data_IF_601341070439
#
_entry.id   IF_601341070439
#
_cell.length_a   1.000
_cell.length_b   1.000
_cell.length_c   1.000
_cell.angle_alpha   90.00
_cell.angle_beta   90.00
_cell.angle_gamma   90.00
#
_symmetry.space_group_name_H-M   'P 1'
#
loop_
_entity.id
_entity.type
_entity.pdbx_description
1 polymer ?
#
# COMPACT_ATOMS: atom_id res chain seq x y z
N UNK A 1 24.51 14.22 -25.46
CA UNK A 1 24.27 15.07 -24.30
C UNK A 1 23.37 16.18 -24.89
N UNK A 2 22.17 15.53 -24.93
CA UNK A 2 20.56 16.10 -25.65
C UNK A 2 19.74 16.90 -24.86
N UNK A 3 19.52 18.04 -25.03
CA UNK A 3 18.29 18.90 -24.53
C UNK A 3 16.81 18.71 -25.00
N UNK A 4 16.51 17.03 -24.78
CA UNK A 4 14.88 16.75 -24.94
C UNK A 4 14.11 16.07 -24.09
N UNK A 5 14.48 16.29 -22.81
CA UNK A 5 14.18 15.31 -21.50
C UNK A 5 13.33 16.60 -20.75
N UNK A 6 13.11 17.37 -20.51
CA UNK A 6 12.31 18.68 -19.97
C UNK A 6 11.27 19.01 -20.43
N UNK A 7 10.74 18.96 -21.23
CA UNK A 7 9.29 19.58 -22.38
C UNK A 7 7.58 18.35 -21.69
N UNK A 8 7.64 17.70 -20.91
CA UNK A 8 6.73 16.76 -20.46
C UNK A 8 5.76 17.17 -19.08
N UNK A 9 6.09 17.79 -18.31
CA UNK A 9 5.66 17.97 -16.87
C UNK A 9 5.47 19.73 -16.49
N UNK A 10 4.99 20.41 -17.38
CA UNK A 10 4.46 21.63 -17.17
C UNK A 10 3.55 22.26 -18.28
N UNK A 11 2.12 21.19 -18.05
CA UNK A 11 1.30 21.40 -18.42
C UNK A 11 0.12 21.99 -17.69
N UNK A 12 0.19 23.02 -16.77
CA UNK A 12 -0.51 24.37 -16.15
C UNK A 12 -1.72 24.11 -16.15
N UNK A 13 -2.59 23.34 -15.46
CA UNK A 13 -4.08 23.43 -15.96
C UNK A 13 -4.79 24.44 -15.74
N UNK A 14 -5.12 24.77 -17.18
CA UNK A 14 -6.62 26.13 -17.12
C UNK A 14 -7.57 25.92 -16.29
N UNK A 15 -7.23 26.35 -15.20
CA UNK A 15 -8.33 26.78 -13.71
C UNK A 15 -9.92 26.46 -14.37
N UNK A 16 -10.42 25.37 -14.89
CA UNK A 16 -11.68 25.52 -14.72
C UNK A 16 -12.76 25.82 -14.11
N UNK A 17 -13.39 27.07 -14.45
CA UNK A 17 -14.32 28.08 -13.36
C UNK A 17 -15.85 27.16 -13.42
N UNK A 18 -16.74 26.77 -12.24
CA UNK A 18 -17.60 26.36 -13.09
C UNK A 18 -18.85 27.21 -11.85
N UNK A 19 -19.60 27.51 -12.26
CA UNK A 19 -20.61 28.08 -11.68
C UNK A 19 -21.24 27.35 -10.57
N UNK A 20 -22.31 28.25 -9.89
CA UNK A 20 -23.15 27.73 -8.06
C UNK A 20 -23.73 26.38 -8.49
N UNK A 21 -24.30 26.07 -9.50
CA UNK A 21 -24.71 24.62 -10.26
C UNK A 21 -24.01 23.69 -10.75
N UNK A 22 -22.50 23.98 -10.83
CA UNK A 22 -21.71 23.18 -11.14
C UNK A 22 -21.19 22.78 -12.59
N UNK A 23 -21.63 23.93 -13.21
CA UNK A 23 -21.73 24.36 -14.79
C UNK A 23 -20.29 24.47 -15.35
N UNK A 24 -19.62 23.90 -16.18
CA UNK A 24 -18.12 24.64 -16.70
C UNK A 24 -18.79 25.99 -17.79
N UNK A 25 -17.71 27.07 -17.31
CA UNK A 25 -17.92 28.62 -17.56
C UNK A 25 -16.49 28.78 -18.22
N UNK A 26 -16.60 28.07 -19.55
CA UNK A 26 -15.72 28.67 -20.61
C UNK A 26 -15.79 29.99 -21.38
N UNK A 27 -15.13 30.86 -21.31
CA UNK A 27 -14.90 32.22 -22.16
C UNK A 27 -16.03 32.62 -23.00
N UNK A 28 -16.13 32.98 -22.06
CA UNK A 28 -17.35 34.11 -22.27
C UNK A 28 -19.26 34.41 -22.88
N UNK A 29 -19.44 32.80 -22.99
CA UNK A 29 -20.45 32.40 -23.75
C UNK A 29 -21.10 31.43 -22.99
N UNK A 30 -22.95 32.21 -22.22
CA UNK A 30 -23.37 30.71 -21.46
C UNK A 30 -24.24 30.44 -22.59
N UNK A 31 -23.69 28.44 -22.97
CA UNK A 31 -24.18 27.78 -23.82
C UNK A 31 -25.43 27.12 -22.97
N UNK A 32 -26.70 27.84 -23.22
CA UNK A 32 -28.12 27.19 -23.14
C UNK A 32 -28.77 26.16 -23.26
N UNK A 33 -27.73 25.19 -24.17
CA UNK A 33 -28.28 23.69 -24.83
C UNK A 33 -27.82 22.96 -23.02
N UNK A 34 -28.51 21.73 -23.07
CA UNK A 34 -28.29 20.99 -22.16
C UNK A 34 -26.86 20.36 -22.87
N UNK A 35 -26.05 19.85 -22.15
CA UNK A 35 -24.69 19.16 -23.22
C UNK A 35 -25.38 18.58 -23.57
N UNK A 36 -24.64 18.04 -24.73
CA UNK A 36 -25.41 16.44 -25.50
C UNK A 36 -24.33 15.35 -24.73
N UNK A 37 -24.84 14.43 -23.81
CA UNK A 37 -24.51 13.63 -23.42
C UNK A 37 -23.61 12.72 -24.05
N UNK A 38 -22.60 13.27 -23.84
CA UNK A 38 -21.43 12.96 -24.86
C UNK A 38 -21.47 11.21 -23.92
N UNK A 39 -21.71 10.50 -25.30
CA UNK A 39 -21.34 9.14 -24.89
C UNK A 39 -20.21 9.06 -24.48
N UNK A 40 -20.36 7.94 -23.19
CA UNK A 40 -19.15 7.66 -22.27
C UNK A 40 -17.79 6.86 -23.36
N UNK A 41 -16.33 7.51 -23.25
CA UNK A 41 -15.56 6.66 -24.25
C UNK A 41 -15.72 5.34 -23.99
N UNK A 42 -15.42 4.95 -24.85
CA UNK A 42 -14.77 3.30 -25.04
C UNK A 42 -13.77 2.92 -23.67
N UNK A 43 -13.00 3.81 -23.14
CA UNK A 43 -11.42 3.80 -22.80
C UNK A 43 -12.47 3.90 -21.06
N UNK A 44 -13.01 5.08 -21.17
CA UNK A 44 -13.59 5.28 -19.50
C UNK A 44 -14.45 4.01 -19.28
N UNK A 45 -15.47 3.93 -20.21
CA UNK A 45 -16.07 2.22 -19.91
C UNK A 45 -15.61 1.30 -19.38
N UNK A 46 -14.68 0.87 -20.36
CA UNK A 46 -13.56 -0.56 -19.62
C UNK A 46 -13.06 0.09 -18.98
N UNK A 47 -12.25 1.11 -18.12
CA UNK A 47 -11.83 1.37 -16.76
C UNK A 47 -12.91 1.25 -15.90
N UNK A 48 -14.25 1.66 -16.26
CA UNK A 48 -15.39 1.37 -15.34
C UNK A 48 -15.09 -0.04 -15.09
N UNK A 49 -15.42 -0.53 -15.93
CA UNK A 49 -15.73 -2.03 -16.06
C UNK A 49 -14.70 -2.74 -14.93
N UNK A 50 -13.37 -2.49 -15.63
CA UNK A 50 -12.29 -2.87 -14.69
C UNK A 50 -12.31 -2.56 -13.37
N UNK A 51 -12.98 -2.04 -12.34
CA UNK A 51 -13.45 -1.46 -11.11
C UNK A 51 -13.99 -2.60 -10.61
N UNK A 52 -14.88 -3.25 -11.51
CA UNK A 52 -15.51 -4.74 -10.85
C UNK A 52 -14.48 -5.87 -10.44
N UNK A 53 -14.85 -5.91 -9.27
CA UNK A 53 -13.84 -6.79 -8.73
C UNK A 53 -15.04 -8.42 -8.49
N UNK A 54 -14.15 -9.52 -8.74
CA UNK A 54 -15.11 -10.85 -8.69
C UNK A 54 -13.75 -11.86 -8.53
N UNK A 55 -14.15 -13.20 -7.99
CA UNK A 55 -13.36 -14.23 -7.28
C UNK A 55 -12.16 -14.50 -8.31
N UNK A 56 -12.04 -14.41 -9.47
CA UNK A 56 -11.04 -14.81 -10.45
C UNK A 56 -9.44 -13.34 -9.92
N UNK A 57 -9.94 -12.37 -9.95
CA UNK A 57 -9.86 -10.89 -9.92
C UNK A 57 -9.27 -10.87 -8.61
N UNK A 58 -10.01 -11.04 -7.82
CA UNK A 58 -9.37 -11.24 -6.06
C UNK A 58 -8.36 -12.09 -5.71
N UNK A 59 -8.68 -13.34 -6.10
CA UNK A 59 -7.61 -14.07 -5.88
C UNK A 59 -6.47 -13.99 -6.60
N UNK A 60 -6.11 -13.99 -7.90
CA UNK A 60 -5.11 -13.40 -8.18
C UNK A 60 -4.58 -12.14 -8.39
N UNK A 61 -5.03 -11.07 -7.74
CA UNK A 61 -4.67 -10.15 -7.25
C UNK A 61 -4.59 -8.99 -8.65
N UNK A 62 -5.34 -9.34 -9.32
CA UNK A 62 -5.77 -8.40 -9.98
C UNK A 62 -6.21 -7.20 -9.89
N UNK A 63 -5.77 -5.91 -9.71
CA UNK A 63 -6.02 -4.69 -10.19
C UNK A 63 -6.35 -4.30 -11.06
N UNK A 64 -7.15 -2.53 -11.17
CA UNK A 64 -7.79 -2.13 -12.48
C UNK A 64 -6.83 -1.93 -13.51
N UNK A 65 -7.72 -1.88 -14.55
CA UNK A 65 -6.76 -1.71 -16.13
C UNK A 65 -5.59 -0.36 -15.78
N UNK A 66 -4.38 -0.51 -15.47
CA UNK A 66 -3.49 0.93 -15.21
C UNK A 66 -3.50 1.17 -16.71
N UNK A 67 -2.96 -0.27 -17.19
CA UNK A 67 -2.53 0.55 -18.99
C UNK A 67 -3.62 1.37 -19.84
N UNK A 68 -4.61 1.22 -19.46
CA UNK A 68 -5.97 2.18 -19.94
C UNK A 68 -5.27 3.58 -19.82
N UNK A 69 -4.89 3.57 -18.95
CA UNK A 69 -4.93 5.49 -18.45
C UNK A 69 -3.84 6.05 -19.13
N UNK A 70 -2.68 5.05 -19.58
CA UNK A 70 -1.65 5.95 -20.02
C UNK A 70 -1.97 5.78 -21.45
N UNK A 71 -3.40 5.23 -21.69
CA UNK A 71 -3.53 5.82 -23.59
C UNK A 71 -5.18 6.58 -23.35
N UNK A 72 -5.75 7.01 -22.06
CA UNK A 72 -7.11 7.65 -21.95
C UNK A 72 -6.85 9.00 -23.05
N UNK A 73 -7.68 9.79 -22.97
CA UNK A 73 -8.08 11.43 -23.34
C UNK A 73 -7.68 11.84 -22.20
N UNK A 74 -7.10 13.09 -22.10
CA UNK A 74 -6.95 14.03 -20.78
C UNK A 74 -8.50 14.11 -20.59
N UNK A 75 -9.63 14.03 -20.81
CA UNK A 75 -10.95 14.09 -20.52
C UNK A 75 -11.23 12.94 -19.64
N UNK A 76 -11.10 11.85 -20.32
CA UNK A 76 -11.62 10.31 -19.57
C UNK A 76 -10.54 10.05 -18.34
N UNK A 77 -9.23 10.68 -18.26
CA UNK A 77 -8.62 10.83 -17.25
C UNK A 77 -9.19 11.38 -15.61
N UNK A 78 -9.67 12.45 -16.66
CA UNK A 78 -10.00 13.90 -15.44
C UNK A 78 -11.07 13.32 -14.90
N UNK A 79 -12.34 12.09 -16.15
CA UNK A 79 -13.40 11.58 -15.25
C UNK A 79 -13.25 10.27 -14.50
N UNK A 80 -12.00 9.46 -14.67
CA UNK A 80 -11.71 8.51 -13.96
C UNK A 80 -11.34 9.43 -12.76
N UNK A 81 -10.26 10.37 -12.52
CA UNK A 81 -9.63 10.55 -10.97
C UNK A 81 -11.11 11.13 -10.73
N UNK A 82 -11.89 12.01 -10.81
CA UNK A 82 -13.19 12.27 -10.40
C UNK A 82 -13.79 11.44 -9.43
N UNK A 83 -14.13 10.32 -10.63
CA UNK A 83 -14.77 8.95 -9.69
C UNK A 83 -13.87 8.89 -8.57
N UNK A 84 -12.89 8.41 -8.42
CA UNK A 84 -11.94 7.84 -7.59
C UNK A 84 -12.15 8.54 -6.06
N UNK A 85 -12.00 10.31 -6.85
CA UNK A 85 -11.52 11.33 -5.41
C UNK A 85 -13.10 10.65 -4.69
N UNK A 86 -14.34 10.71 -5.53
CA UNK A 86 -15.65 11.27 -4.87
C UNK A 86 -15.94 9.94 -4.01
N UNK A 87 -15.24 8.78 -4.71
CA UNK A 87 -15.37 7.25 -3.73
C UNK A 87 -14.75 7.23 -2.52
N UNK A 88 -13.61 8.52 -2.37
CA UNK A 88 -12.53 8.56 -1.43
C UNK A 88 -11.45 7.13 -1.72
N UNK A 89 -10.16 7.21 -1.27
CA UNK A 89 -9.51 6.47 -0.88
C UNK A 89 -9.38 5.55 -0.66
N UNK A 90 -10.44 4.01 -0.78
CA UNK A 90 -10.58 3.02 -0.24
C UNK A 90 -9.88 1.89 0.23
N UNK A 91 -9.05 1.45 -1.11
CA UNK A 91 -8.84 0.20 -1.73
C UNK A 91 -7.03 0.32 -1.82
N UNK A 92 -6.78 -0.59 -1.90
CA UNK A 92 -4.90 -0.68 -2.83
C UNK A 92 -5.26 -0.30 -4.35
N UNK A 93 -6.30 -0.77 -4.65
CA UNK A 93 -6.12 -0.73 -6.33
C UNK A 93 -6.56 1.15 -6.50
N UNK A 94 -7.27 1.71 -5.76
CA UNK A 94 -7.70 3.71 -5.63
C UNK A 94 -6.00 4.10 -5.71
N UNK A 95 -5.25 2.98 -4.67
CA UNK A 95 -3.79 3.88 -4.81
C UNK A 95 -2.85 4.12 -5.98
N UNK A 96 -3.46 2.38 -6.53
CA UNK A 96 -2.74 2.42 -7.91
C UNK A 96 -2.69 3.22 -8.82
N UNK A 97 -4.26 3.39 -8.36
CA UNK A 97 -4.83 4.31 -10.01
C UNK A 97 -4.60 5.61 -9.87
N UNK A 98 -4.63 6.47 -8.47
CA UNK A 98 -4.00 7.67 -8.53
C UNK A 98 -2.62 7.57 -8.26
N UNK A 99 -1.91 6.77 -8.08
CA UNK A 99 -0.44 6.68 -8.68
C UNK A 99 -0.27 6.80 -10.22
N UNK A 100 -1.17 6.10 -10.88
CA UNK A 100 -0.88 6.20 -12.13
C UNK A 100 -1.05 7.60 -12.81
N UNK A 101 -2.26 8.06 -12.25
CA UNK A 101 -2.64 9.27 -12.60
C UNK A 101 -1.64 10.22 -12.53
N UNK A 102 -1.16 10.22 -11.42
CA UNK A 102 -0.19 10.95 -11.06
C UNK A 102 -0.42 13.04 -11.52
N UNK A 103 -1.19 13.44 -11.00
CA UNK A 103 -1.95 14.67 -11.27
C UNK A 103 -1.82 15.26 -9.93
N UNK A 104 -1.43 16.21 -9.62
CA UNK A 104 -1.79 17.27 -8.49
C UNK A 104 -2.43 16.69 -7.45
N UNK A 105 -4.21 17.02 -7.60
CA UNK A 105 -5.11 16.34 -6.94
C UNK A 105 -5.00 14.79 -6.74
N UNK A 106 -4.60 13.68 -7.46
CA UNK A 106 -4.23 12.81 -6.92
C UNK A 106 -3.11 12.43 -5.80
N UNK A 107 -1.64 13.05 -6.05
CA UNK A 107 -1.10 13.51 -5.01
C UNK A 107 -1.50 14.32 -3.77
N UNK A 108 -2.10 14.89 -3.85
CA UNK A 108 -3.01 15.63 -2.46
C UNK A 108 -4.08 14.62 -1.98
N UNK A 109 -4.77 13.49 -2.42
CA UNK A 109 -5.64 12.74 -2.03
C UNK A 109 -4.50 11.25 -1.87
N UNK A 110 -3.83 10.63 -1.96
CA UNK A 110 -2.43 10.03 -2.03
C UNK A 110 -1.85 10.70 -0.34
N UNK A 111 -1.48 11.28 -0.19
CA UNK A 111 -1.24 12.35 0.78
C UNK A 111 -1.94 12.20 2.10
N UNK A 112 -3.34 12.78 1.93
CA UNK A 112 -4.34 12.88 2.86
C UNK A 112 -4.81 11.10 3.17
N UNK A 113 -4.67 10.27 2.21
CA UNK A 113 -4.55 9.27 2.70
C UNK A 113 -3.47 8.16 3.52
N UNK A 114 -2.40 8.62 3.56
CA UNK A 114 -1.62 8.18 4.06
C UNK A 114 -1.57 8.37 5.44
N UNK A 115 -1.81 10.39 5.45
CA UNK A 115 -2.00 10.24 6.86
C UNK A 115 -3.84 9.97 8.05
N UNK A 116 -4.65 9.68 7.05
CA UNK A 116 -5.76 9.39 7.42
C UNK A 116 -6.86 8.48 6.71
N UNK A 117 -6.21 7.53 6.18
CA UNK A 117 -6.39 6.27 5.16
C UNK A 117 -6.99 5.10 6.55
N UNK A 118 -7.23 4.57 6.02
CA UNK A 118 -7.85 3.02 6.68
C UNK A 118 -6.11 1.99 6.68
N UNK A 119 -6.08 1.18 7.80
CA UNK A 119 -4.60 0.49 7.61
C UNK A 119 -4.46 -0.21 6.46
N UNK A 120 -5.02 -0.71 5.65
CA UNK A 120 -4.99 -1.06 4.39
C UNK A 120 -4.62 -0.48 3.48
N UNK A 121 -5.19 1.02 3.79
CA UNK A 121 -4.18 1.44 2.58
C UNK A 121 -3.45 2.36 2.70
N UNK A 122 -3.05 2.81 3.88
CA UNK A 122 -1.69 3.24 4.03
C UNK A 122 -0.50 1.95 4.06
N UNK A 123 -1.12 0.71 4.23
CA UNK A 123 -0.08 -0.51 3.86
C UNK A 123 0.16 -0.23 2.53
N UNK A 124 -0.98 -0.36 1.51
CA UNK A 124 -0.80 -0.27 0.22
C UNK A 124 0.38 1.01 -0.28
N UNK A 125 -0.11 2.24 0.27
CA UNK A 125 1.06 3.37 0.03
C UNK A 125 2.40 2.93 0.60
N UNK A 126 2.57 2.28 2.06
CA UNK A 126 4.02 2.11 1.95
C UNK A 126 4.96 1.47 1.19
N UNK A 127 3.81 0.35 0.48
CA UNK A 127 4.38 -0.76 -0.29
C UNK A 127 5.08 0.14 -1.88
N UNK A 128 3.60 0.80 -2.50
CA UNK A 128 3.86 1.42 -3.75
C UNK A 128 4.28 2.96 -3.94
N UNK A 129 4.37 3.78 -2.87
CA UNK A 129 4.69 4.99 -2.79
C UNK A 129 5.43 5.25 -1.34
N UNK A 130 5.93 4.57 -0.82
CA UNK A 130 6.45 4.77 0.55
C UNK A 130 7.52 5.86 0.56
N UNK A 131 7.86 7.04 -0.59
CA UNK A 131 8.13 8.53 0.17
C UNK A 131 7.01 9.23 -0.05
N UNK A 132 6.05 8.82 0.18
CA UNK A 132 4.72 9.84 0.76
C UNK A 132 4.75 9.66 2.04
N UNK A 133 5.23 9.24 2.86
CA UNK A 133 5.22 8.07 3.97
C UNK A 133 6.59 8.71 4.69
N UNK A 134 6.61 9.53 5.70
CA UNK A 134 8.11 9.53 6.68
C UNK A 134 8.21 8.00 6.93
N UNK A 135 9.73 8.12 7.58
CA UNK A 135 9.94 6.43 8.10
C UNK A 135 9.50 5.98 9.19
N UNK A 136 9.39 7.74 10.03
CA UNK A 136 9.05 6.99 11.56
C UNK A 136 7.78 6.74 11.61
N UNK A 137 6.29 7.64 10.59
CA UNK A 137 5.19 6.84 10.58
C UNK A 137 5.24 5.87 9.44
N UNK A 138 5.98 4.81 8.86
CA UNK A 138 5.80 3.85 8.33
C UNK A 138 6.55 2.84 9.56
N UNK A 139 7.54 3.08 10.07
CA UNK A 139 7.66 2.43 11.22
C UNK A 139 6.52 2.23 12.04
N UNK A 140 5.82 3.07 12.88
CA UNK A 140 4.87 3.25 13.73
C UNK A 140 3.53 2.60 12.82
N UNK A 141 3.55 2.32 11.63
CA UNK A 141 2.67 1.93 11.39
C UNK A 141 2.43 0.49 10.74
N UNK A 142 3.52 -0.03 10.76
CA UNK A 142 4.54 -1.60 10.22
C UNK A 142 3.81 -2.54 11.81
N UNK A 143 4.77 -1.51 12.79
CA UNK A 143 4.73 -2.18 14.11
C UNK A 143 3.21 -2.08 14.76
N UNK A 144 2.15 -1.37 14.39
CA UNK A 144 1.33 -1.44 15.22
C UNK A 144 0.51 -2.76 14.84
N UNK A 145 0.84 -2.68 13.09
CA UNK A 145 0.12 -4.14 11.95
C UNK A 145 1.00 -5.39 12.60
N UNK A 146 1.95 -5.42 12.79
CA UNK A 146 2.50 -6.28 13.67
C UNK A 146 1.92 -6.93 14.71
N UNK A 147 1.58 -6.08 15.49
CA UNK A 147 0.73 -6.21 17.05
C UNK A 147 -0.66 -6.63 16.53
N UNK A 148 -1.50 -6.36 15.83
CA UNK A 148 -3.15 -6.33 15.67
C UNK A 148 -3.64 -7.02 14.55
N UNK A 149 -2.97 -7.27 13.44
CA UNK A 149 -3.48 -7.86 12.36
C UNK A 149 -3.33 -8.94 12.11
N UNK A 150 -4.55 -10.03 11.67
CA UNK A 150 -4.61 -11.29 11.68
C UNK A 150 -4.16 -11.51 9.98
N UNK A 151 -4.12 -12.62 9.97
CA UNK A 151 -3.72 -13.06 8.08
C UNK A 151 -4.51 -12.76 7.41
N UNK A 152 -5.62 -12.91 7.80
CA UNK A 152 -7.22 -12.37 7.03
C UNK A 152 -6.86 -10.67 6.75
N UNK A 153 -6.54 -10.33 7.56
CA UNK A 153 -6.47 -8.40 7.63
C UNK A 153 -4.82 -7.97 7.70
N UNK A 154 -4.32 -8.44 6.53
CA UNK A 154 -2.61 -7.91 5.99
C UNK A 154 -1.38 -8.27 6.73
N UNK A 155 -1.99 -9.51 7.81
CA UNK A 155 -0.50 -9.31 8.40
C UNK A 155 0.75 -10.29 7.80
N UNK A 156 0.91 -10.38 6.52
CA UNK A 156 1.70 -11.00 5.75
C UNK A 156 2.02 -9.81 5.10
N UNK A 157 1.61 -8.94 4.80
CA UNK A 157 2.14 -7.83 4.00
C UNK A 157 3.04 -7.06 5.40
N UNK A 158 2.79 -7.24 6.45
CA UNK A 158 3.14 -6.23 7.58
C UNK A 158 4.48 -6.67 7.81
N UNK A 159 4.37 -8.33 7.64
CA UNK A 159 5.85 -9.23 7.94
C UNK A 159 6.71 -9.11 6.91
N UNK A 160 6.63 -8.70 5.41
CA UNK A 160 7.06 -8.62 4.43
C UNK A 160 7.51 -7.30 4.56
N UNK A 161 6.97 -6.15 4.91
CA UNK A 161 7.20 -4.10 5.45
C UNK A 161 8.15 -4.57 6.53
N UNK A 162 7.92 -5.29 7.26
CA UNK A 162 8.97 -5.24 8.37
C UNK A 162 10.35 -5.75 7.97
N UNK A 163 10.57 -6.84 7.11
CA UNK A 163 11.95 -7.21 6.07
C UNK A 163 12.63 -6.14 5.80
N UNK A 164 11.68 -5.01 5.13
CA UNK A 164 12.25 -4.10 4.31
C UNK A 164 12.97 -3.03 4.94
N UNK A 165 12.29 -2.86 6.49
CA UNK A 165 12.16 -1.58 7.47
C UNK A 165 12.54 -2.20 8.66
N UNK A 166 13.18 -2.57 9.24
CA UNK A 166 14.37 -2.87 10.43
C UNK A 166 14.46 -1.91 11.40
N UNK A 167 13.39 -0.96 11.56
CA UNK A 167 13.41 0.38 12.30
C UNK A 167 13.08 -0.52 14.28
N UNK A 168 14.15 -0.12 15.01
CA UNK A 168 13.88 -0.25 16.47
C UNK A 168 11.83 -0.44 16.88
N UNK A 169 11.15 0.23 16.55
CA UNK A 169 9.73 -0.14 16.71
C UNK A 169 9.40 -1.52 16.41
N UNK A 170 9.91 -1.42 15.06
CA UNK A 170 9.43 -2.25 13.88
C UNK A 170 10.09 -3.34 14.95
N UNK A 171 11.19 -3.59 15.43
CA UNK A 171 12.19 -5.02 15.85
C UNK A 171 11.58 -5.37 17.04
N UNK A 172 11.39 -3.94 17.71
CA UNK A 172 10.31 -4.65 19.38
C UNK A 172 9.04 -5.28 19.16
N UNK A 173 8.21 -4.03 18.24
CA UNK A 173 6.90 -4.94 18.12
C UNK A 173 7.09 -6.67 17.60
N UNK A 174 7.99 -7.15 16.61
CA UNK A 174 8.28 -8.33 16.49
C UNK A 174 9.05 -9.50 17.71
N UNK A 175 9.65 -8.95 19.06
CA UNK A 175 9.78 -9.29 19.85
C UNK A 175 8.88 -9.46 21.15
N UNK A 176 7.76 -8.37 21.02
CA UNK A 176 6.53 -8.65 21.91
C UNK A 176 5.46 -9.45 21.34
N UNK A 177 5.73 -9.68 19.51
CA UNK A 177 5.04 -10.55 19.61
C UNK A 177 5.26 -12.00 19.53
N UNK A 178 6.33 -12.18 19.82
CA UNK A 178 7.41 -13.93 20.36
C UNK A 178 6.15 -13.67 21.56
N UNK A 179 6.25 -13.08 22.29
CA UNK A 179 5.47 -13.68 23.83
C UNK A 179 4.14 -13.38 24.13
N UNK A 180 3.59 -12.86 23.06
CA UNK A 180 2.08 -12.54 23.04
C UNK A 180 1.01 -12.98 21.72
N UNK A 181 1.50 -13.06 20.72
CA UNK A 181 0.89 -13.30 19.64
C UNK A 181 0.44 -15.43 19.49
N UNK A 182 -0.22 -15.62 18.81
CA UNK A 182 -0.52 -17.21 18.43
C UNK A 182 0.98 -17.65 17.92
N UNK A 183 1.08 -19.16 18.21
CA UNK A 183 2.27 -19.83 17.77
C UNK A 183 2.30 -20.06 16.36
N UNK A 184 1.38 -19.75 15.65
CA UNK A 184 1.40 -19.52 13.98
C UNK A 184 2.30 -18.52 13.96
N UNK A 185 1.65 -17.40 14.15
CA UNK A 185 2.23 -15.63 14.28
C UNK A 185 3.73 -15.61 14.72
N UNK A 186 4.05 -15.84 16.04
CA UNK A 186 4.98 -16.02 16.86
C UNK A 186 6.42 -16.81 15.70
N UNK A 187 6.43 -18.16 15.24
CA UNK A 187 6.80 -18.73 14.07
C UNK A 187 7.30 -17.96 13.46
N UNK A 188 6.79 -17.15 12.99
CA UNK A 188 6.96 -16.19 11.53
C UNK A 188 7.97 -14.65 11.85
N UNK A 189 7.55 -14.23 13.49
CA UNK A 189 8.36 -13.50 13.79
C UNK A 189 9.93 -13.88 14.36
N UNK A 190 10.01 -15.13 14.72
CA UNK A 190 11.14 -15.56 15.10
C UNK A 190 11.66 -15.93 13.96
N UNK A 191 11.33 -16.57 13.25
CA UNK A 191 12.03 -16.22 11.29
C UNK A 191 12.41 -15.22 10.71
N UNK A 192 11.84 -13.87 10.91
CA UNK A 192 11.74 -12.65 10.46
C UNK A 192 13.08 -11.98 11.27
N UNK A 193 12.48 -12.18 12.83
CA UNK A 193 14.44 -11.88 13.97
C UNK A 193 15.24 -12.25 13.24
N UNK A 194 15.17 -13.54 13.39
CA UNK A 194 16.68 -14.32 13.05
C UNK A 194 17.27 -14.06 11.25
N UNK A 195 16.29 -13.53 10.15
CA UNK A 195 17.07 -13.43 9.34
C UNK A 195 17.61 -11.78 9.55
N UNK A 196 17.14 -10.58 10.02
CA UNK A 196 16.84 -9.42 10.51
C UNK A 196 18.25 -9.26 11.39
N UNK A 197 18.73 -10.39 12.38
CA UNK A 197 19.88 -10.16 12.71
C UNK A 197 21.31 -10.90 12.12
N UNK A 198 21.06 -11.90 10.91
CA UNK A 198 22.18 -11.93 9.98
C UNK A 198 21.66 -13.77 10.30
N UNK A 199 21.39 -14.17 11.06
CA UNK A 199 21.15 -15.73 12.02
C UNK A 199 20.61 -16.72 10.10
N UNK A 200 19.54 -15.87 9.73
CA UNK A 200 19.46 -16.75 8.54
C UNK A 200 19.23 -16.32 7.58
N UNK A 201 19.75 -17.01 6.01
CA UNK A 201 19.81 -16.23 4.72
C UNK A 201 19.24 -15.67 4.00
N UNK A 202 18.02 -16.15 4.38
CA UNK A 202 16.69 -15.32 3.67
C UNK A 202 15.57 -15.28 5.15
N UNK A 203 13.97 -14.59 4.83
CA UNK A 203 13.37 -14.80 5.49
C UNK A 203 12.63 -16.32 5.23
N UNK A 204 12.16 -16.96 6.42
CA UNK A 204 11.68 -18.38 6.62
C UNK A 204 12.72 -19.47 6.33
N UNK A 205 13.94 -18.92 6.39
CA UNK A 205 15.06 -20.76 6.06
C UNK A 205 14.40 -22.03 6.64
N UNK A 206 14.50 -22.68 5.40
CA UNK A 206 14.20 -23.65 5.74
C UNK A 206 15.30 -24.67 6.91
N UNK A 207 16.56 -24.47 6.69
CA UNK A 207 17.49 -25.03 7.25
C UNK A 207 17.22 -24.85 9.25
N UNK A 208 16.59 -23.80 9.51
CA UNK A 208 16.84 -23.31 10.40
C UNK A 208 14.68 -23.51 11.01
N UNK A 209 14.28 -24.19 9.99
CA UNK A 209 13.12 -24.32 10.04
C UNK A 209 12.49 -25.05 11.70
N UNK A 210 13.17 -26.31 11.86
CA UNK A 210 12.87 -26.73 13.16
C UNK A 210 13.22 -26.16 14.32
N UNK A 211 14.05 -24.90 14.00
CA UNK A 211 13.78 -24.24 15.52
C UNK A 211 12.68 -23.53 15.24
N UNK A 212 12.79 -22.52 14.47
CA UNK A 212 11.16 -21.59 14.32
C UNK A 212 10.05 -22.44 14.63
N UNK A 213 9.75 -23.69 14.55
CA UNK A 213 8.35 -24.68 15.05
C UNK A 213 8.81 -24.99 16.64
N UNK A 214 9.67 -24.74 17.20
CA UNK A 214 9.65 -24.27 18.44
C UNK A 214 9.01 -23.15 18.98
N UNK A 215 8.82 -22.61 18.34
CA UNK A 215 7.91 -20.91 18.31
C UNK A 215 6.09 -21.90 18.30
N UNK A 216 6.10 -22.53 17.73
CA UNK A 216 4.37 -22.84 17.97
C UNK A 216 3.96 -23.71 18.75
N UNK A 217 4.02 -23.23 20.20
CA UNK A 217 2.93 -23.83 21.00
C UNK A 217 2.50 -22.78 22.35
N UNK A 218 1.12 -23.47 22.69
CA UNK A 218 0.59 -22.89 23.98
C UNK A 218 1.31 -22.85 25.28
N UNK A 219 2.48 -23.40 25.18
CA UNK A 219 2.88 -23.21 26.50
C UNK A 219 3.85 -21.94 26.47
N UNK A 220 3.55 -21.48 27.15
CA UNK A 220 4.17 -20.22 27.77
C UNK A 220 5.55 -20.28 27.76
N UNK A 221 6.16 -21.30 28.84
CA UNK A 221 7.48 -21.69 29.33
C UNK A 221 7.91 -21.96 28.65
N UNK A 222 7.78 -23.05 27.26
CA UNK A 222 8.40 -23.46 26.16
C UNK A 222 8.33 -22.38 25.25
N UNK A 223 7.60 -21.45 25.30
CA UNK A 223 7.71 -20.41 24.18
C UNK A 223 9.12 -19.59 25.13
N UNK A 224 9.25 -19.07 26.12
CA UNK A 224 10.08 -18.18 26.72
C UNK A 224 11.63 -19.25 26.46
N UNK A 225 11.41 -20.32 26.60
CA UNK A 225 12.67 -21.61 26.27
C UNK A 225 12.83 -20.82 24.87
N UNK A 226 12.42 -21.07 24.30
CA UNK A 226 12.69 -20.84 22.67
C UNK A 226 13.01 -18.98 22.67
N UNK A 227 12.18 -18.45 22.94
CA UNK A 227 13.03 -17.16 22.82
C UNK A 227 14.32 -17.00 23.38
N UNK A 228 14.72 -17.09 24.78
CA UNK A 228 15.90 -16.96 25.49
C UNK A 228 17.22 -17.61 24.46
N UNK A 229 16.52 -18.79 23.43
CA UNK A 229 17.67 -19.50 22.78
C UNK A 229 17.82 -18.69 21.85
N UNK A 230 16.94 -17.94 20.83
CA UNK A 230 17.08 -16.77 19.83
C UNK A 230 18.22 -15.85 20.16
N UNK A 231 18.20 -15.31 21.45
CA UNK A 231 18.64 -14.13 22.07
C UNK A 231 19.76 -14.15 22.06
N UNK A 232 20.30 -15.66 22.77
CA UNK A 232 21.56 -16.22 22.67
C UNK A 232 22.55 -16.53 21.07
N UNK A 233 21.49 -16.89 20.29
CA UNK A 233 22.01 -17.15 18.93
C UNK A 233 22.28 -15.98 18.21
N UNK A 234 21.64 -15.17 18.70
CA UNK A 234 21.86 -13.28 17.63
C UNK A 234 23.35 -12.53 18.85
N UNK A 235 23.03 -13.08 20.11
CA UNK A 235 24.32 -12.57 20.82
C UNK A 235 25.50 -13.47 20.46
N UNK A 236 25.80 -14.79 20.00
CA UNK A 236 26.57 -15.46 19.42
C UNK A 236 27.53 -14.81 18.10
N UNK A 237 26.40 -14.90 17.38
CA UNK A 237 26.51 -14.23 15.67
C UNK A 237 26.86 -12.81 15.49
N UNK A 238 26.62 -12.22 16.82
CA UNK A 238 26.96 -10.65 16.71
C UNK A 238 28.80 -10.56 17.39
N UNK A 239 29.18 -11.41 17.57
CA UNK A 239 30.82 -11.83 18.04
C UNK A 239 31.90 -12.30 16.87
#
# INVERSE_FOLDING_TARGET
MNDRDQAANDASYPLMRYDEAGRYVGNGTVHNSPLPIAEESETFRRFTASMGMNYQRWHDGVGYDLALLARMSVEDRWQVESLLLVRGVNDWRDVEALIALDSETARAALAVAAERGNPSVRLALMKRAPALIDQDAQSASVAERLENASWADDLSDAIDLAADLPTAPVIEALWRGLERRDGDVAVHFAALLAYLHGLAQQPFDLAMRPFFLTFNTENSAERLLAIRRLCRLIEEASV
#
